data_IF_471158618875
#
_entry.id   IF_471158618875
#
_cell.length_a   1.000
_cell.length_b   1.000
_cell.length_c   1.000
_cell.angle_alpha   90.00
_cell.angle_beta   90.00
_cell.angle_gamma   90.00
#
_symmetry.space_group_name_H-M   'P 1'
#
loop_
_entity.id
_entity.type
_entity.pdbx_description
1 polymer ?
#
# COMPACT_ATOMS: atom_id res chain seq x y z
N UNK A 1 -8.88 18.52 8.79
CA UNK A 1 -7.45 18.92 7.68
C UNK A 1 -7.85 19.34 6.38
N UNK A 2 -8.18 18.37 5.73
CA UNK A 2 -8.74 18.28 4.44
C UNK A 2 -10.05 18.52 4.03
N UNK A 3 -10.26 18.38 5.27
CA UNK A 3 -12.43 18.86 5.21
C UNK A 3 -12.60 19.89 5.05
N UNK A 4 -11.72 21.06 5.22
CA UNK A 4 -11.79 22.91 5.37
C UNK A 4 -11.29 22.92 3.72
N UNK A 5 -11.03 22.27 3.04
CA UNK A 5 -11.13 22.52 1.28
C UNK A 5 -11.87 22.06 0.60
N UNK A 6 -12.18 22.76 -0.05
CA UNK A 6 -13.17 22.76 -1.12
C UNK A 6 -13.40 21.29 -1.80
N UNK A 7 -14.21 20.47 -1.65
CA UNK A 7 -14.62 19.15 -2.20
C UNK A 7 -14.42 18.56 -3.53
N UNK A 8 -14.75 20.06 -4.20
CA UNK A 8 -14.65 19.90 -5.56
C UNK A 8 -13.21 19.49 -6.19
N UNK A 9 -12.32 20.35 -5.28
CA UNK A 9 -10.78 20.74 -5.21
C UNK A 9 -10.07 19.16 -5.16
N UNK A 10 -10.77 18.06 -4.04
CA UNK A 10 -10.01 16.92 -3.79
C UNK A 10 -10.62 15.81 -3.84
N UNK A 11 -12.35 15.76 -4.02
CA UNK A 11 -13.54 14.79 -4.57
C UNK A 11 -13.88 13.63 -3.39
N UNK A 12 -12.89 13.69 -2.64
CA UNK A 12 -13.11 12.97 -1.14
C UNK A 12 -14.66 13.12 -0.63
N UNK A 13 -15.09 12.40 0.09
CA UNK A 13 -16.48 11.87 0.84
C UNK A 13 -16.14 11.29 2.21
N UNK A 14 -17.38 11.61 3.17
CA UNK A 14 -16.87 10.88 4.55
C UNK A 14 -16.59 9.07 4.48
N UNK A 15 -16.96 8.94 3.73
CA UNK A 15 -17.27 7.25 3.39
C UNK A 15 -15.79 6.79 2.50
N UNK A 16 -14.78 7.54 2.15
CA UNK A 16 -13.58 7.42 1.54
C UNK A 16 -12.62 7.36 2.75
N UNK A 17 -12.89 7.55 3.88
CA UNK A 17 -12.12 7.79 5.09
C UNK A 17 -12.29 7.38 6.72
N UNK A 18 -13.57 6.58 5.79
CA UNK A 18 -14.15 5.70 7.01
C UNK A 18 -13.57 4.39 7.76
N UNK A 19 -13.19 4.73 9.27
CA UNK A 19 -12.02 3.92 9.53
C UNK A 19 -12.67 2.26 9.53
N UNK A 20 -13.55 2.17 9.29
CA UNK A 20 -14.20 0.55 9.92
C UNK A 20 -14.16 -0.31 8.33
N UNK A 21 -14.10 0.18 7.67
CA UNK A 21 -14.23 -0.05 6.17
C UNK A 21 -12.36 0.04 5.56
N UNK A 22 -11.73 -1.02 6.41
CA UNK A 22 -10.29 -0.70 5.79
C UNK A 22 -9.90 -1.53 4.87
N UNK A 23 -10.60 -2.53 4.07
CA UNK A 23 -10.58 -3.18 2.97
C UNK A 23 -10.62 -2.75 1.51
N UNK A 24 -11.43 -1.21 1.75
CA UNK A 24 -11.50 -0.54 0.77
C UNK A 24 -10.79 0.07 -0.08
N UNK A 25 -10.12 -0.88 -0.91
CA UNK A 25 -9.41 -0.59 -2.57
C UNK A 25 -9.38 0.76 -3.00
N UNK A 26 -10.43 0.98 -3.48
CA UNK A 26 -11.05 1.96 -3.92
C UNK A 26 -10.99 3.51 -3.64
N UNK A 27 -11.30 3.24 -2.09
CA UNK A 27 -10.75 4.58 -1.15
C UNK A 27 -9.52 4.91 -0.71
N UNK A 28 -9.08 3.90 -0.94
CA UNK A 28 -7.61 4.42 -0.71
C UNK A 28 -6.77 4.55 -2.02
N UNK A 29 -7.28 4.09 -3.27
CA UNK A 29 -6.75 4.59 -4.63
C UNK A 29 -7.10 6.71 -4.77
N UNK A 30 -8.60 6.50 -4.01
CA UNK A 30 -9.24 7.88 -4.01
C UNK A 30 -8.28 8.91 -2.99
N UNK A 31 -8.44 8.60 -1.94
CA UNK A 31 -7.27 9.29 -1.11
C UNK A 31 -5.73 9.61 -1.41
N UNK A 32 -5.34 8.04 -2.20
CA UNK A 32 -3.94 8.59 -2.78
C UNK A 32 -3.67 9.21 -4.08
N UNK A 33 -4.78 9.90 -4.60
CA UNK A 33 -4.98 10.14 -5.70
C UNK A 33 -3.98 12.04 -5.82
N UNK A 34 -4.10 12.41 -7.28
CA UNK A 34 -3.22 13.58 -7.03
C UNK A 34 -4.00 14.43 -6.80
N UNK A 35 -5.09 14.80 -6.83
CA UNK A 35 -5.72 15.61 -6.62
C UNK A 35 -5.95 15.87 -4.95
N UNK A 36 -6.05 14.76 -4.56
CA UNK A 36 -5.86 15.03 -3.03
C UNK A 36 -4.30 15.32 -2.44
N UNK A 37 -3.59 14.94 -2.84
CA UNK A 37 -1.58 15.27 -2.91
C UNK A 37 -1.88 16.73 -2.75
N UNK A 38 -2.11 17.14 -4.17
CA UNK A 38 -1.70 18.67 -4.28
C UNK A 38 -2.31 19.62 -3.60
N UNK A 39 -3.60 18.87 -3.02
CA UNK A 39 -4.74 19.61 -2.28
C UNK A 39 -4.03 19.53 -0.56
N UNK A 40 -3.47 18.55 -0.55
CA UNK A 40 -2.83 18.76 0.67
C UNK A 40 -1.29 20.18 1.02
N UNK A 41 -0.59 19.59 -0.53
CA UNK A 41 0.34 20.58 -0.45
C UNK A 41 0.30 21.86 0.04
N UNK A 42 -1.03 22.39 -0.53
CA UNK A 42 -1.36 23.83 0.07
C UNK A 42 -1.33 24.11 1.68
N UNK A 43 -1.06 22.57 2.22
CA UNK A 43 -1.19 22.95 3.37
C UNK A 43 -0.26 22.87 4.29
N UNK A 44 0.32 23.70 4.92
CA UNK A 44 1.60 23.69 5.52
C UNK A 44 1.78 22.81 6.25
N UNK A 45 1.20 22.57 6.95
CA UNK A 45 1.29 21.50 8.49
C UNK A 45 0.48 20.11 7.80
N UNK A 46 0.72 19.53 6.55
CA UNK A 46 0.68 18.34 6.21
C UNK A 46 1.25 17.59 5.24
N UNK A 47 2.69 18.43 5.33
CA UNK A 47 3.24 17.98 4.14
C UNK A 47 4.21 16.10 4.52
N UNK A 48 4.10 15.87 5.77
CA UNK A 48 4.33 14.33 5.95
C UNK A 48 3.33 13.20 5.40
N UNK A 49 1.92 13.94 5.32
CA UNK A 49 0.56 13.07 5.19
C UNK A 49 0.34 13.02 3.85
N UNK A 50 1.02 14.09 3.31
CA UNK A 50 1.29 14.50 1.74
C UNK A 50 2.49 13.09 0.74
N UNK A 51 3.22 13.52 1.35
CA UNK A 51 4.37 11.91 1.19
C UNK A 51 4.11 11.19 1.49
N UNK A 52 3.60 10.31 2.41
CA UNK A 52 2.90 9.27 2.84
C UNK A 52 1.71 8.81 1.79
N UNK A 53 1.01 9.86 1.07
CA UNK A 53 -0.07 9.70 0.03
C UNK A 53 1.07 9.35 -1.02
N UNK A 54 1.57 9.92 -1.43
CA UNK A 54 2.83 9.84 -2.59
C UNK A 54 3.39 8.53 -2.22
N UNK A 55 3.96 7.95 -1.21
CA UNK A 55 4.29 6.92 -1.03
C UNK A 55 3.34 5.92 -1.37
N UNK A 56 2.20 5.75 -1.10
CA UNK A 56 1.04 4.57 -0.88
C UNK A 56 0.77 4.88 -2.81
N UNK A 57 0.55 6.33 -3.12
CA UNK A 57 0.33 6.22 -5.20
C UNK A 57 1.31 5.35 -6.00
N UNK A 58 2.84 6.02 -4.99
CA UNK A 58 3.40 5.03 -6.05
C UNK A 58 3.50 3.43 -6.25
N UNK A 59 3.13 2.66 -5.21
CA UNK A 59 3.01 1.55 -5.01
C UNK A 59 1.53 0.98 -5.76
N UNK A 60 0.85 1.57 -5.84
CA UNK A 60 -0.26 1.59 -6.74
C UNK A 60 0.05 1.68 -7.91
N UNK A 61 0.81 2.78 -8.50
CA UNK A 61 1.58 3.09 -9.87
C UNK A 61 2.46 1.79 -10.83
N UNK A 62 3.54 1.27 -9.66
CA UNK A 62 3.92 0.33 -9.73
C UNK A 62 3.52 -0.64 -10.08
N UNK A 63 2.12 -1.83 -9.10
CA UNK A 63 1.60 -2.77 -9.19
C UNK A 63 1.00 -3.19 -9.86
N UNK A 64 -0.15 -2.19 -9.25
CA UNK A 64 -1.82 -2.35 -9.25
C UNK A 64 -2.11 -1.86 -10.57
N UNK A 65 -1.72 -0.36 -10.91
CA UNK A 65 -1.99 0.23 -12.20
C UNK A 65 -1.33 -0.43 -13.91
N UNK A 66 -2.70 -0.75 -14.30
CA UNK A 66 -2.46 -1.11 -15.93
C UNK A 66 -1.54 -0.77 -16.80
N UNK A 67 -1.83 0.94 -16.89
CA UNK A 67 -1.25 1.60 -17.83
C UNK A 67 0.15 1.83 -17.61
N UNK A 68 0.79 1.69 -16.45
CA UNK A 68 1.90 2.41 -16.60
C UNK A 68 3.08 1.34 -16.88
N UNK A 69 3.96 2.08 -17.88
CA UNK A 69 5.36 1.53 -18.56
C UNK A 69 6.49 0.91 -17.39
N UNK A 70 6.76 0.24 -18.13
CA UNK A 70 8.11 -0.65 -16.96
C UNK A 70 9.21 -0.21 -16.46
N UNK A 71 9.54 0.78 -17.09
CA UNK A 71 10.32 2.32 -16.55
C UNK A 71 9.62 3.22 -15.35
N UNK A 72 8.26 3.39 -15.61
CA UNK A 72 7.67 4.26 -14.49
C UNK A 72 7.47 3.03 -13.07
N UNK A 73 7.07 1.98 -13.76
CA UNK A 73 7.18 0.68 -12.38
C UNK A 73 8.35 0.74 -11.37
N UNK A 74 9.50 0.29 -12.25
CA UNK A 74 11.11 0.74 -11.53
C UNK A 74 11.44 1.95 -10.78
N UNK A 75 10.86 2.59 -11.19
CA UNK A 75 11.16 3.84 -10.62
C UNK A 75 9.81 4.37 -9.56
N UNK A 76 8.83 3.66 -10.01
CA UNK A 76 8.04 4.09 -8.67
C UNK A 76 8.16 3.01 -7.38
N UNK A 77 8.78 1.58 -7.74
CA UNK A 77 8.95 0.77 -6.83
C UNK A 77 10.15 1.06 -5.98
N UNK A 78 11.45 1.69 -6.72
CA UNK A 78 12.51 1.77 -6.35
C UNK A 78 12.31 3.13 -5.22
N UNK A 79 11.67 4.26 -5.60
CA UNK A 79 11.20 5.27 -4.77
C UNK A 79 10.71 4.75 -3.61
N UNK A 80 9.75 3.97 -3.67
CA UNK A 80 8.98 3.84 -2.33
C UNK A 80 10.01 2.69 -1.19
N UNK A 81 10.96 2.26 -1.96
CA UNK A 81 12.19 1.50 -1.02
C UNK A 81 12.59 2.29 -0.62
N UNK A 82 13.58 3.48 -1.64
CA UNK A 82 14.66 4.44 -0.84
C UNK A 82 14.08 5.29 0.35
N UNK A 83 12.66 5.88 0.19
CA UNK A 83 11.64 6.62 0.81
C UNK A 83 11.39 5.56 1.99
N UNK A 84 11.42 4.41 2.14
CA UNK A 84 11.33 3.58 3.05
C UNK A 84 12.61 3.22 3.96
N UNK A 85 13.11 3.61 3.09
CA UNK A 85 15.07 3.19 4.20
C UNK A 85 15.64 4.47 4.48
N UNK A 86 15.11 5.76 3.84
CA UNK A 86 15.70 7.19 5.12
C UNK A 86 14.54 6.80 5.94
N UNK A 87 13.83 6.74 5.69
CA UNK A 87 13.00 7.20 6.83
C UNK A 87 12.79 6.05 8.06
N UNK A 88 13.07 4.25 7.43
CA UNK A 88 14.18 4.03 8.95
C UNK A 88 14.80 4.48 9.54
N UNK A 89 16.17 4.60 8.61
CA UNK A 89 17.37 5.62 9.35
C UNK A 89 16.96 6.68 9.85
N UNK A 90 16.14 7.53 9.77
CA UNK A 90 16.12 8.43 10.44
C UNK A 90 15.08 8.23 11.55
N UNK A 91 14.60 7.34 11.47
CA UNK A 91 14.40 7.08 13.13
C UNK A 91 15.11 6.39 13.78
N UNK A 92 16.23 5.38 13.40
CA UNK A 92 17.37 5.56 14.22
C UNK A 92 18.45 6.19 14.54
N UNK A 93 18.48 7.24 13.76
CA UNK A 93 19.29 8.06 14.04
C UNK A 93 18.75 9.18 15.32
N UNK A 94 17.40 9.36 15.02
CA UNK A 94 16.38 10.37 16.29
C UNK A 94 16.59 9.64 17.47
N UNK A 95 16.36 8.14 17.51
CA UNK A 95 15.99 6.91 18.54
C UNK A 95 17.58 7.21 18.86
N UNK A 96 19.15 6.51 18.61
CA UNK A 96 19.86 7.51 19.35
C UNK A 96 20.33 8.34 19.64
N UNK A 97 19.63 9.84 18.97
CA UNK A 97 19.79 10.86 19.43
C UNK A 97 19.46 11.35 20.82
N UNK A 98 17.85 11.02 20.93
CA UNK A 98 16.77 10.91 22.35
C UNK A 98 17.84 10.63 22.98
N UNK A 99 18.70 8.95 22.95
CA UNK A 99 19.31 8.18 23.98
C UNK A 99 20.38 9.35 24.99
N UNK A 100 20.64 10.05 23.73
CA UNK A 100 21.98 10.90 24.83
C UNK A 100 21.22 12.27 25.57
N UNK A 101 20.73 12.86 24.86
CA UNK A 101 19.58 13.75 25.39
C UNK A 101 18.82 12.76 26.76
N UNK A 102 18.41 12.01 26.92
CA UNK A 102 17.90 11.27 28.09
C UNK A 102 18.47 10.77 28.96
N UNK A 103 20.28 10.24 28.82
CA UNK A 103 21.10 9.98 29.28
C UNK A 103 21.70 10.76 30.68
N UNK A 104 21.13 11.55 30.03
CA UNK A 104 21.56 13.35 30.87
C UNK A 104 20.43 13.33 32.02
N UNK A 105 19.72 12.88 31.95
CA UNK A 105 18.47 13.24 33.12
C UNK A 105 17.99 12.14 33.83
N UNK A 106 18.59 10.62 33.70
CA UNK A 106 17.94 9.67 34.92
C UNK A 106 18.83 8.10 34.55
N UNK A 107 19.32 7.57 35.55
CA UNK A 107 19.57 6.44 35.57
C UNK A 107 18.49 5.30 36.00
N UNK A 108 18.66 4.19 35.36
CA UNK A 108 18.01 3.09 35.52
C UNK A 108 17.65 2.53 34.53
N UNK A 109 18.01 1.41 33.62
CA UNK A 109 17.32 0.25 33.34
C UNK A 109 16.24 0.05 31.96
N UNK A 110 15.97 0.09 30.94
CA UNK A 110 15.49 -0.66 29.85
C UNK A 110 16.28 0.06 28.22
N UNK A 111 17.34 -0.17 28.07
CA UNK A 111 17.96 0.57 26.90
C UNK A 111 17.55 -0.08 25.26
N UNK A 112 16.91 -1.71 25.65
CA UNK A 112 16.81 -2.18 24.10
C UNK A 112 15.23 -1.93 23.85
N UNK A 113 14.34 -1.15 25.18
CA UNK A 113 13.11 -1.68 24.54
C UNK A 113 12.36 -0.18 23.94
N UNK A 114 13.06 0.95 24.53
CA UNK A 114 13.04 2.37 23.99
C UNK A 114 12.82 2.31 22.30
N UNK A 115 13.51 2.22 21.42
CA UNK A 115 13.90 2.20 20.29
C UNK A 115 12.89 1.05 19.29
N UNK A 116 12.92 0.16 19.87
CA UNK A 116 11.78 -1.14 18.99
C UNK A 116 10.62 -0.47 19.68
N UNK A 117 9.69 -0.01 20.56
CA UNK A 117 8.87 0.92 20.43
C UNK A 117 8.84 2.08 19.74
N UNK A 118 9.61 3.31 19.36
CA UNK A 118 9.59 4.32 18.55
C UNK A 118 9.20 3.80 17.48
N UNK A 119 10.32 2.95 16.57
CA UNK A 119 9.96 2.44 15.21
C UNK A 119 8.55 1.46 15.11
N UNK A 120 7.75 0.34 16.13
CA UNK A 120 6.89 0.41 15.80
C UNK A 120 5.58 1.46 16.02
N UNK A 121 5.85 2.23 16.65
CA UNK A 121 4.94 3.54 16.79
C UNK A 121 4.73 4.34 15.60
N UNK A 122 6.37 4.78 15.24
CA UNK A 122 5.82 5.58 13.66
C UNK A 122 6.28 5.10 12.46
N UNK A 123 6.98 4.09 12.81
CA UNK A 123 6.89 3.36 11.14
C UNK A 123 5.85 2.92 10.86
N UNK A 124 5.90 2.55 9.54
CA UNK A 124 4.94 1.41 8.82
C UNK A 124 5.55 -0.36 9.56
N UNK A 125 4.57 -1.44 9.01
CA UNK A 125 4.63 -2.44 9.70
C UNK A 125 5.88 -3.45 9.44
N UNK A 126 7.02 -3.88 9.83
CA UNK A 126 8.03 -4.30 9.28
C UNK A 126 7.35 -5.62 8.26
N UNK A 127 6.65 -6.01 8.01
CA UNK A 127 5.73 -6.78 6.85
C UNK A 127 5.28 -6.15 5.79
N UNK A 128 5.38 -5.09 6.10
CA UNK A 128 4.76 -3.99 4.90
C UNK A 128 6.34 -3.43 4.38
N UNK A 129 6.84 -3.10 5.00
CA UNK A 129 8.01 -2.54 4.78
C UNK A 129 9.33 -3.91 4.36
N UNK A 130 9.13 -4.82 4.25
CA UNK A 130 9.73 -6.21 3.84
C UNK A 130 8.87 -6.72 2.29
N UNK A 131 7.52 -5.98 2.39
CA UNK A 131 6.50 -6.51 0.81
C UNK A 131 7.11 -5.67 0.20
N UNK A 132 7.52 -4.35 0.41
CA UNK A 132 7.92 -3.43 -0.48
C UNK A 132 9.11 -3.59 -1.20
N UNK A 133 10.15 -4.02 -0.21
CA UNK A 133 11.31 -4.40 -0.73
C UNK A 133 11.22 -5.76 -1.26
N UNK A 134 10.52 -6.53 -1.02
CA UNK A 134 10.87 -7.97 -2.15
C UNK A 134 10.32 -7.65 -3.34
N UNK A 135 8.90 -6.72 -3.21
CA UNK A 135 8.42 -6.67 -4.77
C UNK A 135 9.17 -5.76 -5.50
N UNK A 136 10.14 -4.91 -5.29
CA UNK A 136 11.12 -4.50 -5.95
C UNK A 136 11.70 -4.98 -6.69
N UNK A 137 12.61 -6.02 -5.26
CA UNK A 137 13.80 -6.49 -6.45
C UNK A 137 12.63 -7.82 -7.06
N UNK A 138 12.08 -8.23 -7.05
CA UNK A 138 11.55 -9.56 -7.88
C UNK A 138 11.04 -8.62 -9.11
N UNK A 139 10.37 -7.43 -9.23
CA UNK A 139 10.11 -6.27 -10.09
C UNK A 139 11.48 -6.48 -11.36
N UNK A 140 12.48 -6.06 -10.35
CA UNK A 140 14.07 -5.85 -11.14
C UNK A 140 14.52 -7.03 -11.76
N UNK A 141 14.25 -8.67 -11.38
CA UNK A 141 14.86 -9.80 -11.03
C UNK A 141 13.73 -9.88 -12.80
N UNK A 142 12.89 -10.08 -12.33
CA UNK A 142 11.62 -10.27 -14.06
C UNK A 142 12.06 -9.31 -15.23
N UNK A 143 12.15 -8.25 -15.31
CA UNK A 143 12.94 -7.39 -15.87
C UNK A 143 14.50 -8.12 -16.92
N UNK A 144 15.35 -8.47 -15.63
CA UNK A 144 16.81 -9.11 -15.78
C UNK A 144 16.31 -10.20 -16.47
N UNK A 145 15.34 -11.27 -16.64
CA UNK A 145 15.11 -12.36 -16.44
C UNK A 145 14.40 -12.38 -18.16
N UNK A 146 13.73 -11.41 -18.52
CA UNK A 146 13.60 -11.16 -19.59
C UNK A 146 14.31 -10.66 -20.97
N UNK A 147 14.89 -9.36 -20.45
CA UNK A 147 16.53 -8.81 -21.06
C UNK A 147 17.44 -10.29 -21.10
N UNK A 148 17.97 -11.20 -20.53
CA UNK A 148 18.27 -12.31 -20.67
C UNK A 148 17.79 -13.39 -21.78
N UNK A 149 16.45 -13.25 -21.93
CA UNK A 149 15.59 -14.17 -23.18
C UNK A 149 15.10 -15.19 -22.32
N UNK A 150 15.19 -15.39 -20.92
CA UNK A 150 14.87 -16.60 -19.93
C UNK A 150 13.19 -16.46 -19.48
N UNK A 151 12.95 -15.56 -20.11
CA UNK A 151 11.32 -15.22 -19.73
C UNK A 151 10.47 -14.51 -20.93
N UNK A 152 9.41 -14.61 -21.50
CA UNK A 152 8.60 -13.99 -22.68
C UNK A 152 8.34 -12.06 -21.92
N UNK A 153 8.12 -12.06 -22.94
CA UNK A 153 8.02 -10.35 -22.48
C UNK A 153 6.35 -9.64 -21.98
N UNK A 154 5.56 -11.19 -21.87
CA UNK A 154 3.96 -11.11 -21.29
C UNK A 154 4.20 -10.76 -19.53
N UNK A 155 5.62 -11.43 -18.90
CA UNK A 155 6.04 -11.53 -18.19
C UNK A 155 5.91 -10.13 -17.15
N UNK A 156 6.08 -9.28 -18.16
CA UNK A 156 6.15 -8.01 -17.27
C UNK A 156 4.80 -7.20 -17.27
N UNK A 157 3.79 -8.78 -17.33
CA UNK A 157 2.56 -8.21 -17.43
C UNK A 157 2.37 -7.71 -15.43
N UNK A 158 2.93 -6.86 -15.07
CA UNK A 158 2.87 -6.81 -13.49
C UNK A 158 1.44 -6.31 -12.46
N UNK A 159 0.39 -5.67 -12.99
CA UNK A 159 -1.09 -6.01 -12.94
C UNK A 159 -1.44 -7.21 -12.44
N UNK A 160 -0.91 -8.44 -12.83
CA UNK A 160 -1.38 -9.65 -13.14
C UNK A 160 -1.65 -10.35 -11.85
N UNK A 161 -0.06 -10.04 -11.29
CA UNK A 161 0.62 -10.76 -9.44
C UNK A 161 -0.23 -9.82 -8.64
N UNK A 162 -0.95 -8.85 -8.86
CA UNK A 162 -2.11 -8.25 -7.67
C UNK A 162 -2.65 -9.62 -7.50
N UNK A 163 -3.86 -9.58 -6.00
CA UNK A 163 -4.61 -10.52 -5.66
C UNK A 163 -6.42 -9.74 -5.52
N UNK A 164 -6.29 -8.40 -6.76
CA UNK A 164 -7.02 -7.98 -6.81
C UNK A 164 -8.13 -9.13 -7.79
N UNK A 165 -7.97 -9.94 -8.98
CA UNK A 165 -8.43 -11.09 -10.06
C UNK A 165 -9.37 -11.85 -8.97
N UNK A 166 -8.43 -12.56 -8.02
CA UNK A 166 -9.43 -13.56 -6.71
C UNK A 166 -10.17 -12.77 -6.12
N UNK A 167 -10.14 -11.37 -5.54
CA UNK A 167 -11.17 -10.76 -4.82
C UNK A 167 -12.10 -10.62 -5.61
N UNK A 168 -12.03 -9.96 -6.82
CA UNK A 168 -13.20 -10.40 -7.79
C UNK A 168 -13.82 -11.70 -8.12
N UNK A 169 -12.98 -12.23 -8.25
CA UNK A 169 -13.71 -14.09 -8.63
C UNK A 169 -14.70 -14.29 -6.78
N UNK A 170 -13.98 -13.98 -5.98
CA UNK A 170 -14.96 -14.22 -4.75
C UNK A 170 -15.94 -13.61 -4.52
N UNK A 171 -16.52 -12.17 -4.78
CA UNK A 171 -16.95 -11.40 -4.57
C UNK A 171 -18.27 -11.70 -6.25
N UNK A 172 -17.76 -11.92 -6.83
CA UNK A 172 -18.61 -12.39 -8.53
C UNK A 172 -19.58 -13.59 -7.46
N UNK A 173 -18.56 -14.88 -6.72
CA UNK A 173 -19.10 -16.09 -6.09
C UNK A 173 -20.19 -15.68 -4.86
N UNK A 174 -19.71 -14.73 -4.47
CA UNK A 174 -20.80 -13.90 -3.43
C UNK A 174 -21.82 -13.24 -3.74
N UNK A 175 -21.82 -12.77 -4.86
CA UNK A 175 -23.12 -12.31 -6.07
C UNK A 175 -24.26 -13.48 -6.69
N UNK A 176 -23.71 -14.39 -6.75
CA UNK A 176 -24.31 -15.61 -7.31
C UNK A 176 -24.97 -16.33 -6.04
N UNK A 177 -25.81 -15.49 -5.63
CA UNK A 177 -26.63 -16.71 -4.51
C UNK A 177 -28.33 -16.63 -5.41
N UNK A 178 -29.11 -17.77 -5.09
CA UNK A 178 -30.55 -17.83 -5.58
C UNK A 178 -31.11 -16.53 -5.50
N UNK A 179 -32.37 -16.34 -6.08
CA UNK A 179 -33.28 -15.02 -6.06
C UNK A 179 -34.05 -14.96 -4.90
N UNK A 180 -34.27 -16.11 -3.87
CA UNK A 180 -34.33 -16.04 -2.47
C UNK A 180 -33.87 -16.45 -1.25
N UNK A 181 -32.17 -16.11 -1.40
CA UNK A 181 -31.33 -16.91 -0.72
C UNK A 181 -29.94 -15.72 -0.69
N UNK A 182 -29.73 -15.03 0.48
CA UNK A 182 -28.79 -13.80 0.59
C UNK A 182 -27.74 -14.79 1.39
N UNK A 183 -27.31 -16.12 0.97
CA UNK A 183 -26.53 -16.42 1.89
C UNK A 183 -24.92 -16.60 1.21
N UNK A 184 -24.60 -15.06 2.00
CA UNK A 184 -22.90 -14.94 1.32
C UNK A 184 -21.82 -15.61 1.38
N UNK A 185 -21.55 -16.40 2.96
CA UNK A 185 -20.90 -17.73 3.33
C UNK A 185 -21.32 -18.94 2.32
N UNK A 186 -20.22 -18.97 2.00
CA UNK A 186 -19.84 -20.80 1.55
C UNK A 186 -18.53 -21.41 1.65
N UNK A 187 -19.38 -23.02 1.69
CA UNK A 187 -18.01 -23.91 1.98
C UNK A 187 -17.48 -24.00 0.39
N UNK A 188 -16.07 -24.51 0.61
CA UNK A 188 -15.11 -25.08 -0.97
C UNK A 188 -15.89 -25.62 -1.66
N UNK A 189 -17.08 -26.69 -1.64
CA UNK A 189 -17.88 -27.38 -2.68
C UNK A 189 -18.58 -25.94 -3.31
N UNK A 190 -19.38 -25.68 -2.44
CA UNK A 190 -20.34 -24.50 -2.77
C UNK A 190 -19.61 -23.64 -3.90
N UNK A 191 -18.84 -22.93 -3.51
CA UNK A 191 -17.77 -21.78 -4.30
C UNK A 191 -17.40 -22.67 -5.48
N UNK A 192 -16.84 -23.81 -5.66
CA UNK A 192 -16.69 -24.15 -7.25
C UNK A 192 -17.83 -24.66 -7.54
N UNK A 193 -18.95 -24.99 -6.95
CA UNK A 193 -20.33 -24.80 -7.86
C UNK A 193 -20.80 -23.56 -8.74
N UNK A 194 -20.35 -22.78 -7.90
CA UNK A 194 -20.81 -20.89 -8.10
C UNK A 194 -19.56 -20.93 -9.31
N UNK A 195 -18.41 -20.65 -9.12
CA UNK A 195 -17.58 -20.65 -9.97
C UNK A 195 -17.51 -21.22 -11.66
N UNK A 196 -18.25 -22.75 -11.45
CA UNK A 196 -18.58 -23.37 -12.63
C UNK A 196 -19.65 -22.52 -13.48
N UNK A 197 -20.64 -21.81 -12.96
CA UNK A 197 -21.45 -21.09 -13.26
C UNK A 197 -21.07 -19.52 -13.67
N UNK A 198 -20.00 -19.44 -13.07
CA UNK A 198 -19.00 -18.29 -13.43
C UNK A 198 -18.27 -17.82 -15.01
N UNK A 199 -18.05 -19.52 -15.46
CA UNK A 199 -17.66 -18.96 -16.54
C UNK A 199 -18.42 -19.05 -17.88
N UNK A 200 -18.47 -17.99 -18.56
CA UNK A 200 -18.69 -17.64 -20.23
C UNK A 200 -18.19 -18.89 -20.94
#
# INVERSE_FOLDING_TARGET
>A
MIANKNKLKHGLVKSDIYPSDKQNLASCEKISSNSVISTLEEISSSLATSLYLKLIRSVIIAYIDRGTSINDRVYHAWFTVFLCRIWWAWLLTKAEYDFDEMLSWSSEDNSSQSIGKLIRRFFITNTSFQSIEINAHQLTYLILLVIEGSLPIESLQIFLFSSQTCENTLHSARATSGAFSSIVNFSVIQFLRRVQKLRY
#
